data_IF_550065692518
#
_entry.id   IF_550065692518
#
_cell.length_a   1.000
_cell.length_b   1.000
_cell.length_c   1.000
_cell.angle_alpha   90.00
_cell.angle_beta   90.00
_cell.angle_gamma   90.00
#
_symmetry.space_group_name_H-M   'P 1'
#
loop_
_entity.id
_entity.type
_entity.pdbx_description
1 polymer ?
#
# COMPACT_ATOMS: atom_id res chain seq x y z
N UNK A 1 -2.77 -23.40 20.28
CA UNK A 1 -1.21 -22.96 19.77
C UNK A 1 -2.04 -22.58 18.77
N UNK A 2 -1.68 -21.57 17.91
CA UNK A 2 -2.02 -21.53 16.25
C UNK A 2 -0.61 -22.27 15.49
N UNK A 3 -1.53 -22.77 14.29
CA UNK A 3 -0.59 -23.64 13.51
C UNK A 3 0.20 -22.67 12.46
N UNK A 4 0.78 -23.23 11.82
CA UNK A 4 2.22 -22.49 10.61
C UNK A 4 0.59 -21.74 9.83
N UNK A 5 0.19 -22.91 9.27
CA UNK A 5 -0.78 -22.78 8.13
C UNK A 5 -1.67 -21.98 8.50
N UNK A 6 -2.15 -21.54 9.74
CA UNK A 6 -3.40 -21.01 9.99
C UNK A 6 -2.78 -19.28 10.05
N UNK A 7 -1.48 -19.26 10.75
CA UNK A 7 -1.16 -18.45 10.50
C UNK A 7 -0.70 -17.33 8.72
N UNK A 8 -0.03 -18.11 7.82
CA UNK A 8 -0.28 -17.96 6.81
C UNK A 8 -1.44 -17.41 5.81
N UNK A 9 -2.25 -17.91 6.15
CA UNK A 9 -3.75 -18.07 5.54
C UNK A 9 -4.07 -16.65 5.96
N UNK A 10 -4.29 -16.16 7.31
CA UNK A 10 -4.26 -14.82 7.74
C UNK A 10 -3.66 -13.50 7.06
N UNK A 11 -2.03 -13.89 7.01
CA UNK A 11 -1.42 -13.09 6.59
C UNK A 11 -1.95 -12.77 4.68
N UNK A 12 -2.21 -13.68 4.81
CA UNK A 12 -2.61 -14.13 2.95
C UNK A 12 -3.93 -13.28 2.73
N UNK A 13 -4.96 -13.22 3.97
CA UNK A 13 -6.29 -12.75 3.44
C UNK A 13 -6.17 -11.36 3.59
N UNK A 14 -5.23 -10.83 4.28
CA UNK A 14 -5.00 -9.58 4.73
C UNK A 14 -4.27 -8.86 3.71
N UNK A 15 -3.47 -9.46 3.03
CA UNK A 15 -2.35 -8.93 1.49
C UNK A 15 -3.65 -9.11 0.55
N UNK A 16 -4.15 -9.87 0.52
CA UNK A 16 -4.97 -10.11 -1.05
C UNK A 16 -6.63 -9.27 -1.22
N UNK A 17 -6.67 -8.27 0.36
CA UNK A 17 -7.54 -7.37 0.78
C UNK A 17 -7.15 -6.88 1.36
N UNK A 18 -6.66 -5.79 0.98
CA UNK A 18 -5.55 -4.63 2.19
C UNK A 18 -6.63 -3.33 2.47
N UNK A 19 -7.88 -3.09 1.42
CA UNK A 19 -8.97 -2.49 1.82
C UNK A 19 -9.67 -2.81 3.01
N UNK A 20 -10.34 -4.22 3.14
CA UNK A 20 -10.53 -4.70 4.39
C UNK A 20 -10.18 -4.37 5.26
N UNK A 21 -8.76 -4.66 5.38
CA UNK A 21 -7.86 -4.37 6.45
C UNK A 21 -7.64 -3.41 7.46
N UNK A 22 -7.93 -2.15 6.51
CA UNK A 22 -8.09 -0.93 6.59
C UNK A 22 -9.32 -0.39 7.15
N UNK A 23 -10.73 -1.14 6.67
CA UNK A 23 -11.66 -0.77 7.36
C UNK A 23 -11.99 -1.15 8.42
N UNK A 24 -11.49 -2.93 8.87
CA UNK A 24 -11.43 -3.29 10.02
C UNK A 24 -10.92 -2.23 11.42
N UNK A 25 -9.81 -1.91 11.00
CA UNK A 25 -9.00 -0.90 11.77
C UNK A 25 -9.57 -0.23 12.40
N UNK A 26 -9.99 0.70 11.21
CA UNK A 26 -10.69 1.92 11.07
C UNK A 26 -12.13 1.81 12.39
N UNK A 27 -12.91 0.50 12.24
CA UNK A 27 -14.16 0.53 12.84
C UNK A 27 -13.44 0.04 14.49
N UNK A 28 -12.78 -0.48 14.33
CA UNK A 28 -11.85 -0.76 15.94
C UNK A 28 -11.46 0.19 16.00
N UNK A 29 -10.64 1.05 15.89
CA UNK A 29 -9.52 1.96 16.99
C UNK A 29 -10.20 3.48 16.79
N UNK A 30 -10.65 3.82 15.61
CA UNK A 30 -10.81 4.68 15.23
C UNK A 30 -10.63 5.41 14.31
N UNK A 31 -9.49 5.34 14.10
CA UNK A 31 -7.90 5.63 13.31
C UNK A 31 -8.07 4.94 12.01
N UNK A 32 -7.61 5.86 10.90
CA UNK A 32 -7.05 5.20 9.64
C UNK A 32 -5.99 4.48 9.37
N UNK A 33 -5.76 4.48 8.05
CA UNK A 33 -4.83 4.09 7.42
C UNK A 33 -3.47 5.15 7.24
N UNK A 34 -2.34 4.77 6.98
CA UNK A 34 -0.99 5.36 6.11
C UNK A 34 -0.47 4.84 5.42
N UNK A 35 -0.71 4.69 3.89
CA UNK A 35 0.19 4.29 3.24
C UNK A 35 1.91 4.47 3.21
N UNK A 36 2.47 3.33 3.39
CA UNK A 36 3.80 3.45 3.17
C UNK A 36 4.61 2.48 2.07
N UNK A 37 5.18 3.52 1.05
CA UNK A 37 5.99 3.32 -0.03
C UNK A 37 7.22 2.52 0.29
N UNK A 38 7.58 1.22 -0.55
CA UNK A 38 8.67 0.85 -0.12
C UNK A 38 9.61 1.45 -1.01
N UNK A 39 10.97 1.76 0.39
CA UNK A 39 11.64 0.77 1.27
C UNK A 39 11.87 2.19 2.23
N UNK A 40 12.41 2.09 3.39
CA UNK A 40 12.99 2.91 4.24
C UNK A 40 11.96 4.50 4.85
N UNK A 41 10.67 4.04 4.89
CA UNK A 41 9.76 5.10 5.37
C UNK A 41 9.46 4.30 7.09
N UNK A 42 9.43 5.49 7.95
CA UNK A 42 8.85 5.02 9.63
C UNK A 42 7.94 4.28 9.92
N UNK A 43 7.81 3.19 9.48
CA UNK A 43 6.68 2.52 10.05
C UNK A 43 6.15 2.23 11.12
N UNK A 44 7.14 2.23 12.22
CA UNK A 44 7.33 2.36 13.79
C UNK A 44 6.56 3.69 14.14
N UNK A 45 7.00 4.63 13.53
CA UNK A 45 6.44 6.14 13.78
C UNK A 45 4.68 6.29 13.70
N UNK A 46 4.36 5.57 12.42
CA UNK A 46 3.24 5.81 12.08
C UNK A 46 1.99 4.88 13.14
N UNK A 47 2.79 3.67 13.66
CA UNK A 47 2.26 3.00 14.31
C UNK A 47 2.12 3.65 15.85
N UNK A 48 3.25 3.95 16.51
CA UNK A 48 3.51 4.77 17.73
C UNK A 48 1.96 5.92 17.67
N UNK A 49 1.97 6.77 16.61
CA UNK A 49 0.81 7.63 16.52
C UNK A 49 -0.43 7.00 15.92
N UNK A 50 -0.76 5.60 16.80
CA UNK A 50 -2.39 5.06 16.48
C UNK A 50 -2.23 4.56 15.43
N UNK A 51 -2.14 5.06 14.10
CA UNK A 51 -2.54 5.00 12.39
C UNK A 51 -2.00 3.38 12.20
N UNK A 52 -3.09 2.68 11.34
CA UNK A 52 -2.42 1.40 10.46
C UNK A 52 -1.30 1.18 9.59
N UNK A 53 0.19 1.32 9.82
CA UNK A 53 0.78 1.31 8.58
C UNK A 53 0.32 0.37 7.61
N UNK A 54 -0.22 0.81 6.15
CA UNK A 54 0.00 -0.19 5.11
C UNK A 54 1.24 0.03 3.95
N UNK A 55 1.48 -1.70 3.80
CA UNK A 55 2.70 -1.49 3.14
C UNK A 55 2.50 -1.58 1.90
N UNK A 56 2.82 -0.93 0.71
CA UNK A 56 2.23 -0.24 -0.87
C UNK A 56 3.10 -1.00 -1.79
N UNK A 57 3.00 -2.50 -1.80
CA UNK A 57 4.26 -3.19 -2.64
C UNK A 57 3.26 -3.69 -4.42
N UNK A 58 1.79 -2.97 -3.90
CA UNK A 58 1.28 -3.41 -5.34
C UNK A 58 0.70 -4.78 -5.28
N UNK A 59 0.28 -5.33 -6.54
CA UNK A 59 -0.55 -6.90 -6.37
C UNK A 59 0.06 -7.85 -7.60
N UNK A 60 0.25 -8.99 -7.29
CA UNK A 60 0.85 -10.11 -8.23
C UNK A 60 0.18 -10.00 -9.56
N UNK A 61 0.23 -10.07 -10.89
CA UNK A 61 -0.48 -10.21 -11.66
C UNK A 61 -1.01 -9.40 -12.17
N UNK A 62 -1.26 -8.01 -11.64
CA UNK A 62 -2.15 -7.03 -12.42
C UNK A 62 -1.99 -6.79 -13.80
N UNK A 63 -3.14 -6.25 -14.19
CA UNK A 63 -3.18 -5.81 -15.61
C UNK A 63 -3.11 -4.31 -15.26
N UNK A 64 -1.78 -3.52 -15.96
CA UNK A 64 -1.48 -2.74 -16.03
C UNK A 64 -2.11 -1.72 -17.01
N UNK A 65 -3.03 -0.67 -16.91
CA UNK A 65 -3.78 -0.06 -17.83
C UNK A 65 -3.62 1.25 -17.82
N UNK A 66 -4.13 2.04 -16.55
CA UNK A 66 -4.45 3.21 -16.60
C UNK A 66 -2.81 4.07 -15.71
N UNK A 67 -2.89 2.90 -15.11
CA UNK A 67 -1.18 3.78 -14.58
C UNK A 67 -0.11 4.19 -15.51
N UNK A 68 -0.35 3.40 -16.67
CA UNK A 68 0.59 3.79 -17.75
C UNK A 68 0.15 4.78 -18.30
N UNK A 69 -0.57 5.73 -18.72
CA UNK A 69 -0.97 7.38 -19.08
C UNK A 69 -0.06 8.66 -17.38
N UNK A 70 0.04 7.79 -15.89
CA UNK A 70 0.59 8.74 -15.32
C UNK A 70 1.91 8.03 -14.90
N UNK A 71 2.45 7.27 -15.45
CA UNK A 71 3.71 6.79 -15.26
C UNK A 71 4.92 6.70 -16.60
N UNK A 72 5.65 6.49 -16.15
CA UNK A 72 7.23 6.93 -17.22
C UNK A 72 7.15 5.12 -17.82
N UNK A 73 7.17 4.73 -19.43
CA UNK A 73 7.33 3.57 -19.53
C UNK A 73 8.48 2.41 -18.65
N UNK A 74 9.43 3.16 -18.22
CA UNK A 74 10.71 2.57 -17.62
C UNK A 74 10.38 2.21 -15.71
N UNK A 75 9.12 2.69 -15.35
CA UNK A 75 8.39 2.45 -14.24
C UNK A 75 8.64 0.86 -13.38
N UNK A 76 8.96 0.74 -12.44
CA UNK A 76 8.71 -0.69 -12.05
C UNK A 76 7.55 -1.28 -11.99
N UNK A 77 7.28 -2.42 -12.48
CA UNK A 77 6.20 -3.36 -12.26
C UNK A 77 5.40 -3.12 -11.12
N UNK A 78 6.29 -2.79 -9.73
CA UNK A 78 5.36 -2.69 -8.55
C UNK A 78 4.71 -1.13 -8.07
N UNK A 79 5.46 -0.51 -8.76
CA UNK A 79 5.03 0.98 -8.65
C UNK A 79 4.19 1.12 -9.62
N UNK A 80 4.00 0.24 -10.91
CA UNK A 80 2.72 0.63 -12.21
C UNK A 80 1.61 -0.19 -11.27
N UNK A 81 2.16 -1.41 -10.77
CA UNK A 81 0.77 -1.66 -10.30
C UNK A 81 -0.08 -1.19 -9.18
N UNK A 82 1.10 -0.52 -7.85
CA UNK A 82 0.62 -0.05 -6.84
C UNK A 82 0.04 1.73 -7.44
N UNK A 83 0.34 2.31 -8.57
CA UNK A 83 -0.08 3.66 -9.00
C UNK A 83 -1.82 2.61 -9.84
N UNK A 84 -1.82 1.87 -10.44
CA UNK A 84 -2.87 0.99 -10.76
C UNK A 84 -4.42 1.18 -9.74
N UNK A 85 -3.53 0.28 -8.50
CA UNK A 85 -4.56 -0.21 -7.32
C UNK A 85 -5.19 1.17 -6.82
N UNK A 86 -4.12 2.25 -6.96
CA UNK A 86 -4.91 3.85 -6.29
C UNK A 86 -6.02 4.16 -7.22
N UNK A 87 -5.54 4.34 -8.81
CA UNK A 87 -6.78 4.71 -9.85
C UNK A 87 -7.70 3.71 -9.84
N UNK A 88 -7.90 2.76 -9.28
CA UNK A 88 -9.16 1.67 -8.95
C UNK A 88 -9.94 1.94 -7.79
N UNK A 89 -9.46 3.16 -6.56
CA UNK A 89 -9.98 3.39 -5.51
C UNK A 89 -9.60 2.65 -4.29
N UNK A 90 -8.35 1.58 -4.64
CA UNK A 90 -8.05 0.67 -3.47
C UNK A 90 -7.72 1.49 -2.17
N UNK A 91 -6.88 2.47 -2.16
CA UNK A 91 -6.24 3.59 -1.23
C UNK A 91 -6.77 4.88 -1.00
N UNK A 92 -8.11 4.78 -1.52
CA UNK A 92 -8.87 6.14 -1.34
C UNK A 92 -9.30 6.72 -0.15
N UNK A 93 -9.27 5.96 1.29
CA UNK A 93 -9.55 6.18 2.39
C UNK A 93 -8.17 6.46 2.96
N UNK A 94 -6.68 6.30 2.45
CA UNK A 94 -5.74 6.71 3.18
C UNK A 94 -5.92 7.69 3.91
N UNK A 95 -5.35 7.69 4.89
CA UNK A 95 -5.00 9.26 5.54
C UNK A 95 -4.26 10.22 5.52
N UNK A 96 -2.75 9.64 4.58
CA UNK A 96 -1.80 10.05 4.01
C UNK A 96 -1.05 8.64 3.63
N UNK A 97 -0.17 9.38 2.63
CA UNK A 97 0.84 8.26 1.99
C UNK A 97 2.41 8.86 2.18
N UNK A 98 3.39 7.92 2.86
CA UNK A 98 4.58 8.30 3.27
C UNK A 98 5.51 7.27 2.32
N UNK A 99 6.53 9.01 1.00
CA UNK A 99 7.22 8.12 0.29
C UNK A 99 8.94 8.76 0.83
N UNK A 100 9.20 7.43 0.64
CA UNK A 100 10.79 7.48 0.64
C UNK A 100 11.07 7.64 -0.98
N UNK A 101 12.39 8.63 -1.27
CA UNK A 101 13.07 8.59 -2.24
C UNK A 101 14.07 7.81 -2.67
N UNK A 102 14.33 6.35 -2.82
CA UNK A 102 15.49 5.76 -3.00
C UNK A 102 15.71 5.68 -4.59
N UNK A 103 14.43 5.52 -5.51
CA UNK A 103 14.99 5.68 -7.10
C UNK A 103 14.02 6.60 -7.34
N UNK A 104 13.91 7.35 -8.82
CA UNK A 104 13.54 8.25 -9.77
C UNK A 104 11.98 7.91 -9.79
N UNK A 105 11.77 6.68 -9.90
CA UNK A 105 10.47 6.07 -10.22
C UNK A 105 9.44 6.62 -8.95
N UNK A 106 9.89 6.18 -7.99
CA UNK A 106 9.67 6.52 -6.41
C UNK A 106 9.44 8.18 -6.19
N UNK A 107 10.70 8.99 -6.75
CA UNK A 107 10.60 10.33 -6.86
C UNK A 107 9.44 11.03 -7.98
N UNK A 108 9.40 10.40 -9.03
CA UNK A 108 8.06 10.17 -10.25
C UNK A 108 6.30 10.17 -9.71
N UNK A 109 6.41 9.30 -8.78
CA UNK A 109 5.29 8.53 -8.18
C UNK A 109 4.87 9.74 -6.44
N UNK A 110 5.68 10.27 -6.03
CA UNK A 110 5.70 11.25 -5.25
C UNK A 110 4.94 12.54 -5.70
N UNK A 111 5.15 12.98 -7.07
CA UNK A 111 4.86 13.96 -7.65
C UNK A 111 3.22 14.01 -8.22
N UNK A 112 3.17 12.94 -7.90
CA UNK A 112 1.58 12.62 -9.36
C UNK A 112 0.64 11.77 -8.36
N UNK A 113 0.76 11.61 -7.25
CA UNK A 113 -0.08 10.82 -6.31
C UNK A 113 -1.28 11.79 -5.82
#
# INVERSE_FOLDING_TARGET
>A
MRTAKEIINEFKAIADNPRKAMDDYKKETGKGAVGIMPVYCPEEIVHAAGYLPIGMWGAQKKQISKARTYLPPFACSIMQSVMELQLEGVYDDLEAVIFSVPCDTLKCMSQKW
#
